data_IF_941101402481
#
_entry.id   IF_941101402481
#
_cell.length_a   1.000
_cell.length_b   1.000
_cell.length_c   1.000
_cell.angle_alpha   90.00
_cell.angle_beta   90.00
_cell.angle_gamma   90.00
#
_symmetry.space_group_name_H-M   'P 1'
#
loop_
_entity.id
_entity.type
_entity.pdbx_description
1 polymer ?
#
# COMPACT_ATOMS: atom_id res chain seq x y z
N UNK A 1 14.95 19.82 -30.98
CA UNK A 1 15.70 18.84 -30.00
C UNK A 1 14.37 18.07 -29.68
N UNK A 2 14.54 16.81 -29.64
CA UNK A 2 12.97 16.28 -29.35
C UNK A 2 13.28 15.73 -28.11
N UNK A 3 12.74 16.07 -27.14
CA UNK A 3 12.21 15.73 -25.70
C UNK A 3 11.86 14.60 -25.66
N UNK A 4 12.66 12.78 -25.71
CA UNK A 4 12.79 11.80 -25.43
C UNK A 4 11.24 12.29 -24.18
N UNK A 5 10.44 12.74 -23.82
CA UNK A 5 9.16 12.24 -22.82
C UNK A 5 8.58 11.06 -22.78
N UNK A 6 9.86 9.81 -22.71
CA UNK A 6 9.10 8.92 -22.57
C UNK A 6 8.44 8.75 -20.84
N UNK A 7 7.37 8.96 -20.96
CA UNK A 7 6.26 8.43 -19.66
C UNK A 7 7.11 7.33 -18.73
N UNK A 8 7.78 8.04 -17.54
CA UNK A 8 8.89 7.18 -16.72
C UNK A 8 7.35 6.13 -15.99
N UNK A 9 7.77 5.04 -16.12
CA UNK A 9 6.25 4.09 -15.39
C UNK A 9 6.40 4.32 -13.87
N UNK A 10 5.31 4.54 -13.51
CA UNK A 10 5.25 5.10 -12.08
C UNK A 10 6.26 4.11 -11.07
N UNK A 11 6.89 4.89 -9.97
CA UNK A 11 7.62 4.32 -9.12
C UNK A 11 7.52 2.62 -8.26
N UNK A 12 8.04 1.83 -8.41
CA UNK A 12 7.70 1.35 -7.02
C UNK A 12 9.32 1.36 -6.07
N UNK A 13 8.67 1.34 -4.49
CA UNK A 13 9.96 2.27 -4.08
C UNK A 13 10.03 1.22 -2.55
N UNK A 14 10.57 1.00 -1.77
CA UNK A 14 10.94 0.17 -0.54
C UNK A 14 10.39 1.91 0.69
N UNK A 15 9.44 1.87 1.33
CA UNK A 15 9.92 2.91 2.48
C UNK A 15 11.36 3.05 3.53
N UNK A 16 11.82 4.30 3.52
CA UNK A 16 12.94 4.43 4.04
C UNK A 16 12.29 4.39 5.82
N UNK A 17 11.23 4.23 5.46
CA UNK A 17 10.50 4.74 7.20
C UNK A 17 9.82 5.98 7.77
N UNK A 18 9.21 5.69 8.84
CA UNK A 18 8.45 7.00 8.93
C UNK A 18 8.67 6.95 10.48
N UNK A 19 8.88 8.32 10.98
CA UNK A 19 9.27 8.69 12.35
C UNK A 19 8.34 8.88 13.38
N UNK A 20 7.99 7.95 14.11
CA UNK A 20 6.99 8.23 15.55
C UNK A 20 7.12 9.42 15.95
N UNK A 21 6.42 10.22 15.60
CA UNK A 21 6.08 11.26 16.66
C UNK A 21 6.24 10.75 18.36
N UNK A 22 7.69 11.28 18.81
CA UNK A 22 8.09 11.56 20.33
C UNK A 22 8.51 9.78 20.73
N UNK A 23 8.71 9.24 19.78
CA UNK A 23 9.19 8.03 20.64
C UNK A 23 10.88 7.94 19.87
N UNK A 24 10.75 8.18 18.56
CA UNK A 24 11.97 8.14 17.63
C UNK A 24 12.37 7.12 16.89
N UNK A 25 11.02 6.16 16.74
CA UNK A 25 11.08 4.91 15.89
C UNK A 25 10.66 4.98 14.82
N UNK A 26 10.90 4.23 13.73
CA UNK A 26 11.38 4.11 12.69
C UNK A 26 10.01 2.86 12.45
N UNK A 27 9.29 3.07 12.00
CA UNK A 27 8.07 2.19 11.31
C UNK A 27 8.15 2.15 9.47
N UNK A 28 7.29 0.86 9.18
CA UNK A 28 7.93 0.51 7.96
C UNK A 28 8.91 0.27 6.82
N UNK A 29 10.24 0.70 7.37
CA UNK A 29 11.57 0.66 7.07
C UNK A 29 12.20 -1.00 7.75
N UNK A 30 11.06 -2.23 7.70
CA UNK A 30 11.58 -3.28 8.07
C UNK A 30 12.24 -4.11 6.94
N UNK A 31 12.78 -5.44 6.50
CA UNK A 31 12.90 -6.24 5.69
C UNK A 31 12.18 -7.68 6.29
N UNK A 32 11.28 -8.15 5.21
CA UNK A 32 10.67 -9.42 5.05
C UNK A 32 12.02 -10.35 5.79
N UNK A 33 10.97 -11.72 6.76
CA UNK A 33 11.65 -12.38 7.17
C UNK A 33 11.90 -13.82 6.76
N UNK A 34 11.23 -13.62 5.50
CA UNK A 34 10.86 -14.84 4.53
C UNK A 34 11.05 -14.86 3.28
N UNK A 35 11.34 -15.54 2.30
CA UNK A 35 11.10 -14.89 0.52
C UNK A 35 9.63 -14.95 0.34
N UNK A 36 8.88 -15.52 0.97
CA UNK A 36 7.19 -15.76 0.37
C UNK A 36 6.68 -14.56 0.71
N UNK A 37 6.95 -14.07 1.72
CA UNK A 37 6.25 -12.55 2.39
C UNK A 37 7.28 -11.64 1.07
N UNK A 38 8.39 -11.76 0.79
CA UNK A 38 8.98 -10.61 -0.15
C UNK A 38 8.05 -10.89 -1.58
N UNK A 39 8.32 -12.07 -1.96
CA UNK A 39 7.75 -11.98 -3.23
C UNK A 39 6.29 -11.96 -3.45
N UNK A 40 5.31 -12.27 -2.16
CA UNK A 40 3.87 -11.58 -2.10
C UNK A 40 3.92 -9.94 -2.20
N UNK A 41 4.86 -8.92 -1.33
CA UNK A 41 4.88 -7.70 -1.80
C UNK A 41 5.13 -7.29 -2.66
N UNK A 42 6.44 -7.65 -3.18
CA UNK A 42 6.61 -7.59 -4.76
C UNK A 42 5.29 -7.62 -5.32
N UNK A 43 4.57 -8.87 -5.96
CA UNK A 43 3.63 -9.03 -6.57
C UNK A 43 2.20 -7.81 -6.44
N UNK A 44 2.23 -7.57 -5.34
CA UNK A 44 1.30 -6.36 -4.65
C UNK A 44 1.50 -5.27 -5.02
N UNK A 45 2.90 -4.99 -5.29
CA UNK A 45 3.39 -4.25 -5.70
C UNK A 45 3.49 -3.74 -7.02
N UNK A 46 3.96 -4.96 -7.91
CA UNK A 46 3.56 -4.90 -9.15
C UNK A 46 2.10 -4.25 -10.11
N UNK A 47 1.30 -5.76 -9.13
CA UNK A 47 -0.01 -5.33 -9.57
C UNK A 47 -0.99 -4.10 -9.47
N UNK A 48 -0.37 -3.41 -8.31
CA UNK A 48 -1.28 -2.03 -7.96
C UNK A 48 -0.82 -1.09 -8.72
N UNK A 49 0.67 -1.07 -9.30
CA UNK A 49 1.37 -0.29 -10.07
C UNK A 49 0.87 -0.21 -11.83
N UNK A 50 0.67 -1.64 -11.76
CA UNK A 50 0.68 -1.65 -13.35
C UNK A 50 -1.36 -1.59 -13.77
N UNK A 51 -1.77 -2.04 -12.65
CA UNK A 51 -3.46 -1.83 -13.30
C UNK A 51 -4.00 -0.80 -12.71
N UNK A 52 -3.37 0.56 -12.06
CA UNK A 52 -4.13 1.75 -12.29
C UNK A 52 -3.33 2.46 -12.32
N UNK A 53 -2.02 2.50 -13.13
CA UNK A 53 -0.81 3.31 -13.44
C UNK A 53 -0.25 4.63 -12.10
N UNK A 54 0.29 3.94 -11.26
CA UNK A 54 0.06 4.63 -9.64
C UNK A 54 1.59 4.61 -9.43
N UNK A 55 2.35 5.29 -8.96
CA UNK A 55 3.42 4.76 -8.37
C UNK A 55 2.68 4.39 -6.71
N UNK A 56 3.87 3.69 -6.14
CA UNK A 56 3.89 2.30 -4.75
C UNK A 56 4.75 2.26 -3.99
N UNK A 57 4.58 2.76 -2.31
CA UNK A 57 5.63 2.16 -1.51
C UNK A 57 5.19 0.72 -0.75
N UNK A 58 6.35 0.14 -0.68
CA UNK A 58 6.57 -1.25 0.04
C UNK A 58 7.40 -1.10 1.46
N UNK A 59 6.03 -1.38 2.14
CA UNK A 59 6.54 -1.32 3.75
C UNK A 59 6.20 -2.81 4.28
N UNK A 60 7.57 -2.84 5.44
CA UNK A 60 7.60 -3.84 5.93
C UNK A 60 7.83 -3.46 7.56
N UNK A 61 7.23 -4.63 8.22
CA UNK A 61 7.00 -4.36 9.58
C UNK A 61 8.33 -5.08 10.04
N UNK A 62 9.24 -4.13 11.64
CA UNK A 62 10.49 -4.79 11.97
C UNK A 62 10.35 -6.23 12.23
N UNK A 63 9.52 -6.40 12.37
CA UNK A 63 9.80 -8.47 12.76
C UNK A 63 9.78 -8.92 11.72
N UNK A 64 10.05 -8.14 10.38
CA UNK A 64 9.33 -8.74 9.07
C UNK A 64 8.65 -9.91 8.52
N UNK A 65 7.87 -10.42 9.58
CA UNK A 65 6.83 -10.88 9.33
C UNK A 65 5.32 -10.30 8.74
N UNK A 66 5.77 -9.25 8.32
CA UNK A 66 4.31 -8.56 7.67
C UNK A 66 4.32 -7.68 7.01
N UNK A 67 4.01 -6.54 6.21
CA UNK A 67 4.19 -5.71 5.40
C UNK A 67 2.70 -4.99 4.48
N UNK A 68 3.54 -3.94 3.27
CA UNK A 68 1.57 -4.16 2.73
C UNK A 68 2.35 -2.95 1.44
N UNK A 69 1.69 -3.42 0.57
CA UNK A 69 2.17 -2.18 -0.78
C UNK A 69 1.17 -1.25 -0.93
N UNK A 70 1.33 -0.01 -0.46
CA UNK A 70 0.68 1.29 -0.96
C UNK A 70 0.73 1.97 -2.12
N UNK A 71 -0.60 3.03 -2.03
CA UNK A 71 -0.22 3.81 -3.17
C UNK A 71 0.52 5.27 -2.87
N UNK A 72 1.14 5.74 -3.18
CA UNK A 72 1.41 6.70 -3.21
C UNK A 72 1.19 7.87 -3.89
N UNK A 73 0.31 8.56 -2.93
CA UNK A 73 -0.69 9.87 -3.06
C UNK A 73 0.35 11.16 -2.67
N UNK A 74 1.30 11.00 -1.88
CA UNK A 74 2.17 12.67 -1.83
C UNK A 74 3.28 11.77 -1.82
N UNK A 75 4.22 11.85 -2.99
CA UNK A 75 5.48 11.47 -3.01
C UNK A 75 6.88 11.71 -1.78
N UNK A 76 6.17 13.00 -1.47
CA UNK A 76 7.53 13.96 -0.25
C UNK A 76 6.97 13.32 1.11
N UNK A 77 5.68 13.26 1.23
CA UNK A 77 5.54 13.15 2.66
C UNK A 77 5.96 11.50 3.07
N UNK A 78 6.53 11.80 4.26
CA UNK A 78 7.57 10.76 5.07
C UNK A 78 6.97 10.43 6.17
N UNK A 79 5.74 10.82 6.97
CA UNK A 79 5.06 11.01 8.37
C UNK A 79 4.73 10.03 7.97
N UNK A 80 3.74 9.03 9.63
CA UNK A 80 3.21 7.96 9.92
C UNK A 80 1.97 8.73 8.83
N UNK A 81 1.33 7.50 8.32
CA UNK A 81 -0.23 7.02 7.97
C UNK A 81 -0.31 7.91 6.55
N UNK A 82 0.98 8.81 6.26
CA UNK A 82 1.39 9.19 4.66
C UNK A 82 1.40 7.67 3.68
N UNK A 83 0.88 8.39 2.77
CA UNK A 83 0.87 6.53 1.31
C UNK A 83 -0.05 5.68 2.32
N UNK A 84 -0.53 5.32 2.93
CA UNK A 84 -1.31 4.40 3.40
C UNK A 84 -2.92 4.11 3.23
N UNK A 85 -3.47 5.33 2.11
CA UNK A 85 -4.96 4.74 2.36
C UNK A 85 -5.44 4.02 1.12
N UNK A 86 -5.06 3.75 0.19
CA UNK A 86 -5.26 2.64 -0.57
C UNK A 86 -4.10 1.45 -0.40
N UNK A 87 -4.05 0.31 0.21
CA UNK A 87 -3.23 -0.71 -1.21
C UNK A 87 -3.81 -2.11 0.06
N UNK A 88 -2.06 -3.50 -0.21
CA UNK A 88 -2.62 -4.45 0.07
C UNK A 88 -1.67 -4.56 1.19
N UNK A 89 -2.04 -4.92 2.10
CA UNK A 89 -1.40 -5.76 3.48
C UNK A 89 -1.24 -7.63 3.04
N UNK A 90 -0.06 -7.66 3.22
CA UNK A 90 0.25 -8.86 3.59
C UNK A 90 1.01 -9.75 5.24
N UNK A 91 0.03 -10.23 5.56
CA UNK A 91 1.21 -10.99 7.08
C UNK A 91 1.37 -12.46 6.82
N UNK A 92 2.09 -13.21 7.74
CA UNK A 92 2.51 -14.83 7.86
C UNK A 92 1.90 -14.88 8.99
N UNK A 93 0.65 -16.27 9.07
CA UNK A 93 0.33 -16.40 10.51
C UNK A 93 1.26 -17.46 11.33
N UNK A 94 0.71 -17.96 12.39
CA UNK A 94 1.94 -18.74 13.00
C UNK A 94 2.42 -20.21 12.15
N UNK A 95 1.84 -20.82 11.37
CA UNK A 95 2.04 -21.48 10.52
C UNK A 95 2.99 -21.04 8.97
N UNK A 96 3.59 -19.97 9.35
CA UNK A 96 3.93 -19.07 7.89
C UNK A 96 3.31 -19.39 6.80
N UNK A 97 2.11 -19.09 7.15
CA UNK A 97 1.06 -18.81 5.80
C UNK A 97 0.96 -17.59 5.30
N UNK A 98 0.13 -17.03 4.32
CA UNK A 98 0.16 -15.79 3.81
C UNK A 98 -1.22 -15.24 4.15
N UNK A 99 -1.59 -14.25 5.12
CA UNK A 99 -2.72 -13.44 5.18
C UNK A 99 -2.72 -12.24 4.38
N UNK A 100 -3.62 -12.21 3.96
CA UNK A 100 -3.47 -11.09 2.61
C UNK A 100 -4.94 -9.88 3.33
N UNK A 101 -4.92 -8.76 3.10
CA UNK A 101 -6.04 -8.04 3.46
C UNK A 101 -5.75 -7.11 2.23
N UNK A 102 -6.58 -5.96 2.05
CA UNK A 102 -7.31 -4.95 0.91
C UNK A 102 -7.42 -4.08 2.51
N UNK A 103 -6.40 -2.84 2.40
CA UNK A 103 -6.76 -1.71 3.07
C UNK A 103 -7.45 -0.64 1.91
N UNK A 104 -8.75 0.46 2.49
CA UNK A 104 -8.93 1.21 1.55
C UNK A 104 -9.33 1.99 2.98
N UNK A 105 -9.02 3.13 3.31
CA UNK A 105 -9.60 4.15 3.74
C UNK A 105 -11.31 4.74 2.96
N UNK A 106 -12.18 5.68 3.62
CA UNK A 106 -13.53 4.77 3.32
C UNK A 106 -13.49 6.48 2.16
N UNK A 107 -12.96 7.65 2.46
CA UNK A 107 -12.98 8.75 1.23
C UNK A 107 -12.80 8.28 -0.03
N UNK A 108 -12.14 6.86 0.03
CA UNK A 108 -11.61 6.22 -1.60
C UNK A 108 -12.57 5.07 -2.07
N UNK A 109 -13.72 4.57 -0.94
CA UNK A 109 -14.60 3.74 -1.35
C UNK A 109 -15.61 4.48 -2.47
N UNK A 110 -15.50 3.72 -3.26
CA UNK A 110 -17.33 3.90 -3.96
C UNK A 110 -18.52 3.96 -3.16
N UNK A 111 -18.75 2.86 -2.41
CA UNK A 111 -19.92 2.65 -1.31
C UNK A 111 -19.44 2.53 0.16
N UNK A 112 -19.16 3.40 1.28
CA UNK A 112 -18.72 4.23 2.54
C UNK A 112 -19.50 3.45 3.24
N UNK A 113 -20.28 2.11 3.05
CA UNK A 113 -21.08 1.37 4.24
C UNK A 113 -19.98 0.23 4.26
N UNK A 114 -18.83 -0.20 3.63
CA UNK A 114 -18.10 -0.86 3.34
C UNK A 114 -16.56 -0.59 4.68
N UNK A 115 -17.02 0.52 4.73
CA UNK A 115 -15.52 0.81 5.71
C UNK A 115 -15.86 0.57 7.39
N UNK A 116 -15.05 0.29 8.24
CA UNK A 116 -15.60 0.31 9.40
C UNK A 116 -16.29 1.59 10.24
N UNK A 117 -17.91 1.04 11.41
CA UNK A 117 -18.37 1.83 11.71
C UNK A 117 -17.55 2.99 12.97
N UNK A 118 -16.70 2.64 13.17
CA UNK A 118 -15.84 3.19 14.28
C UNK A 118 -14.52 3.52 13.38
N UNK A 119 -14.07 4.40 12.98
CA UNK A 119 -12.85 4.55 12.39
C UNK A 119 -11.75 4.28 13.58
N UNK A 120 -10.41 4.02 13.23
CA UNK A 120 -9.35 4.12 14.20
C UNK A 120 -8.64 5.14 14.35
N UNK A 121 -7.76 5.25 15.31
CA UNK A 121 -7.00 7.16 14.87
C UNK A 121 -6.64 7.54 13.42
N UNK A 122 -7.19 6.78 12.49
CA UNK A 122 -6.30 7.32 11.15
C UNK A 122 -7.74 7.37 10.20
N UNK A 123 -9.15 7.28 11.34
CA UNK A 123 -10.36 7.52 10.76
C UNK A 123 -11.12 5.88 10.33
N UNK A 124 -12.26 6.00 9.62
CA UNK A 124 -12.91 5.10 9.02
C UNK A 124 -12.01 4.36 7.89
N UNK A 125 -11.90 3.00 7.53
CA UNK A 125 -11.81 2.21 6.50
C UNK A 125 -11.99 0.56 6.18
N UNK A 126 -11.84 0.24 5.12
CA UNK A 126 -12.26 -1.39 4.44
C UNK A 126 -10.98 -1.70 5.14
N UNK A 127 -11.13 -2.65 6.12
CA UNK A 127 -10.19 -3.74 5.58
C UNK A 127 -10.48 -5.20 5.55
N UNK A 128 -10.17 -5.82 4.21
CA UNK A 128 -11.29 -6.60 4.24
C UNK A 128 -10.21 -7.60 3.83
N UNK A 129 -10.05 -9.29 4.30
CA UNK A 129 -9.27 -10.47 4.28
C UNK A 129 -9.95 -11.18 2.57
N UNK A 130 -8.81 -11.42 2.07
CA UNK A 130 -9.23 -11.99 0.73
C UNK A 130 -7.78 -13.48 0.59
N UNK A 131 -8.13 -13.97 -0.28
CA UNK A 131 -7.21 -15.27 -0.15
C UNK A 131 -6.01 -15.35 -0.95
N UNK A 132 -5.77 -14.46 -1.74
CA UNK A 132 -4.40 -13.82 -2.71
C UNK A 132 -4.48 -12.35 -2.83
N UNK A 133 -3.58 -12.43 -3.32
CA UNK A 133 -3.00 -10.93 -4.19
C UNK A 133 -3.96 -10.19 -4.85
N UNK A 134 -4.40 -10.99 -5.90
CA UNK A 134 -5.64 -11.24 -7.11
C UNK A 134 -6.84 -10.36 -6.50
N UNK A 135 -7.03 -11.80 -5.83
CA UNK A 135 -8.31 -11.41 -4.85
C UNK A 135 -8.36 -9.74 -4.61
N UNK A 136 -7.03 -9.53 -3.88
CA UNK A 136 -7.14 -8.16 -3.29
C UNK A 136 -7.12 -7.15 -4.48
N UNK A 137 -6.22 -7.44 -5.54
CA UNK A 137 -6.37 -6.29 -6.85
C UNK A 137 -7.65 -6.12 -7.04
N UNK A 138 -8.24 -7.18 -7.48
CA UNK A 138 -9.32 -6.63 -7.30
C UNK A 138 -10.84 -6.76 -6.71
N UNK A 139 -10.58 -6.82 -5.82
CA UNK A 139 -11.40 -6.44 -4.79
C UNK A 139 -11.27 -4.47 -4.51
N UNK A 140 -10.11 -4.11 -5.15
CA UNK A 140 -9.40 -2.67 -5.19
C UNK A 140 -10.28 -2.00 -6.26
N UNK A 141 -9.85 -2.78 -7.22
CA UNK A 141 -10.49 -2.40 -8.55
C UNK A 141 -12.08 -1.71 -8.38
N UNK A 142 -12.46 -3.15 -8.27
CA UNK A 142 -13.84 -2.83 -8.10
C UNK A 142 -15.20 -1.82 -7.07
N UNK A 143 -14.01 -1.44 -5.92
CA UNK A 143 -14.22 -0.81 -4.63
C UNK A 143 -14.05 0.83 -4.48
N UNK A 144 -13.07 0.49 -4.90
CA UNK A 144 -11.99 1.83 -4.82
C UNK A 144 -11.78 2.79 -6.05
N UNK A 145 -11.79 4.19 -5.51
CA UNK A 145 -11.35 5.28 -6.30
C UNK A 145 -10.03 5.17 -6.46
N UNK A 146 -9.21 4.50 -6.74
CA UNK A 146 -7.36 5.54 -7.26
C UNK A 146 -7.13 6.41 -7.88
N UNK A 147 -6.48 7.31 -7.18
CA UNK A 147 -6.33 8.51 -7.11
C UNK A 147 -5.11 8.13 -8.50
N UNK A 148 -4.95 9.26 -9.72
CA UNK A 148 -3.66 8.99 -10.86
C UNK A 148 -2.96 10.34 -10.06
N UNK A 149 -1.60 10.12 -9.75
CA UNK A 149 -0.82 11.19 -10.20
C UNK A 149 -0.68 11.90 -11.23
N UNK A 150 -1.21 12.44 -11.83
CA UNK A 150 -0.51 12.83 -13.03
C UNK A 150 0.75 14.00 -12.92
N UNK A 151 1.28 13.01 -13.51
CA UNK A 151 2.89 13.80 -13.57
C UNK A 151 2.67 15.02 -14.11
N UNK A 152 1.99 15.64 -14.87
CA UNK A 152 2.11 16.74 -15.45
C UNK A 152 2.07 17.81 -14.62
N UNK A 153 2.35 18.07 -13.58
CA UNK A 153 2.68 19.75 -12.39
C UNK A 153 3.82 19.62 -11.85
N UNK A 154 4.82 19.84 -13.26
CA UNK A 154 5.73 21.43 -12.96
C UNK A 154 6.62 21.35 -14.23
#
# INVERSE_FOLDING_TARGET
MNGNTQSQRPEIRDSLGAVVPGTGMLVGAGVSAVDRLTYAMDRAAEFLRDTFDVSVEKRYNSNGRSGGAFVITDPDARGIGSNSSIGISVGLTAEDSLRVNVYVEAVYLYDTTLATREGSMFGAYAYHPVGSVEEALKWIAENAKVPRINSDSV
#
